data_IF_654009959225
#
_entry.id   IF_654009959225
#
_cell.length_a   1.000
_cell.length_b   1.000
_cell.length_c   1.000
_cell.angle_alpha   90.00
_cell.angle_beta   90.00
_cell.angle_gamma   90.00
#
_symmetry.space_group_name_H-M   'P 1'
#
loop_
_entity.id
_entity.type
_entity.pdbx_description
1 polymer ?
#
# COMPACT_ATOMS: atom_id res chain seq x y z
N UNK A 1 1.24 -17.15 27.41
CA UNK A 1 0.18 -16.28 28.00
C UNK A 1 -0.44 -15.57 26.74
N UNK A 2 -1.78 -15.46 26.78
CA UNK A 2 -2.39 -14.33 25.80
C UNK A 2 -2.25 -13.16 26.22
N UNK A 3 -1.72 -12.44 24.95
CA UNK A 3 -1.33 -10.54 25.53
C UNK A 3 -2.64 -10.06 25.44
N UNK A 4 -2.76 -9.30 26.34
CA UNK A 4 -3.92 -8.39 26.65
C UNK A 4 -3.99 -7.79 25.30
N UNK A 5 -4.80 -7.86 24.43
CA UNK A 5 -5.40 -7.10 23.09
C UNK A 5 -6.54 -6.10 23.74
N UNK A 6 -7.05 -6.18 24.71
CA UNK A 6 -8.10 -4.97 24.89
C UNK A 6 -7.86 -3.82 24.92
N UNK A 7 -7.01 -3.06 24.67
CA UNK A 7 -6.56 -2.08 23.84
C UNK A 7 -7.07 -1.87 22.33
N UNK A 8 -6.28 -2.80 21.78
CA UNK A 8 -7.27 -3.22 20.17
C UNK A 8 -8.82 -3.19 19.95
N UNK A 9 -9.10 -4.26 20.66
CA UNK A 9 -10.84 -4.19 20.48
C UNK A 9 -11.38 -2.54 21.09
N UNK A 10 -10.64 -2.06 21.90
CA UNK A 10 -10.89 -0.69 22.19
C UNK A 10 -11.18 0.16 21.02
N UNK A 11 -9.98 0.43 20.45
CA UNK A 11 -9.63 1.09 18.82
C UNK A 11 -10.51 0.68 18.01
N UNK A 12 -11.23 -0.81 17.66
CA UNK A 12 -11.76 -1.23 17.16
C UNK A 12 -13.39 -0.64 17.19
N UNK A 13 -13.81 -0.50 18.36
CA UNK A 13 -15.06 0.26 18.86
C UNK A 13 -14.89 1.70 18.36
N UNK A 14 -13.98 2.51 18.58
CA UNK A 14 -13.60 3.71 18.25
C UNK A 14 -13.47 4.21 16.76
N UNK A 15 -12.79 3.46 16.11
CA UNK A 15 -12.12 3.47 14.47
C UNK A 15 -13.46 2.81 13.90
N UNK A 16 -14.06 2.27 14.45
CA UNK A 16 -15.02 1.23 13.13
C UNK A 16 -16.46 2.33 12.89
N UNK A 17 -16.71 2.51 11.72
CA UNK A 17 -17.93 3.31 11.24
C UNK A 17 -19.31 3.16 11.21
N UNK A 18 -20.39 3.55 11.09
CA UNK A 18 -21.40 3.06 11.68
C UNK A 18 -22.19 2.11 10.80
N UNK A 19 -21.86 2.13 9.16
CA UNK A 19 -22.21 0.95 8.26
C UNK A 19 -21.44 -0.29 8.55
N UNK A 20 -19.93 -0.27 9.39
CA UNK A 20 -18.99 -1.00 9.79
C UNK A 20 -17.93 -1.45 8.51
N UNK A 21 -18.25 -0.46 6.96
CA UNK A 21 -17.09 -1.13 6.10
C UNK A 21 -15.94 -0.24 6.45
N UNK A 22 -15.68 0.78 7.05
CA UNK A 22 -14.61 1.55 7.47
C UNK A 22 -14.12 1.33 9.11
N UNK A 23 -12.53 1.30 8.66
CA UNK A 23 -11.88 1.26 10.08
C UNK A 23 -10.96 2.36 10.10
N UNK A 24 -10.66 3.02 10.95
CA UNK A 24 -9.78 4.08 11.29
C UNK A 24 -8.65 3.85 12.35
N UNK A 25 -7.48 3.46 12.09
CA UNK A 25 -6.38 3.27 13.01
C UNK A 25 -5.50 4.55 12.39
N UNK A 26 -5.44 5.08 12.12
CA UNK A 26 -4.16 6.39 12.38
C UNK A 26 -4.25 7.03 13.23
N UNK A 27 -2.99 7.04 12.94
CA UNK A 27 -2.24 7.90 14.32
C UNK A 27 -2.25 7.57 15.90
N UNK A 28 -2.25 6.43 16.41
CA UNK A 28 -2.24 5.37 16.78
C UNK A 28 -0.88 4.50 17.46
N UNK A 29 0.22 5.19 16.84
CA UNK A 29 1.39 4.31 17.41
C UNK A 29 1.57 3.35 17.00
N UNK A 30 0.91 2.45 16.21
CA UNK A 30 0.98 0.98 15.47
C UNK A 30 2.44 0.88 15.48
N UNK A 31 2.97 -0.20 15.62
CA UNK A 31 4.14 -0.82 15.22
C UNK A 31 3.81 -2.34 14.20
N UNK A 32 5.14 -3.00 14.33
CA UNK A 32 5.37 -4.07 14.26
C UNK A 32 4.37 -5.14 14.61
N UNK A 33 4.98 -5.46 16.42
CA UNK A 33 3.95 -6.11 17.40
C UNK A 33 2.58 -5.74 17.22
N UNK A 34 2.26 -4.44 17.04
CA UNK A 34 1.03 -4.28 17.16
C UNK A 34 0.07 -4.59 15.86
N UNK A 35 0.61 -4.62 15.06
CA UNK A 35 0.31 -4.72 13.60
C UNK A 35 0.05 -6.44 13.46
N UNK A 36 0.91 -7.34 13.71
CA UNK A 36 0.98 -8.62 13.95
C UNK A 36 -0.29 -8.40 14.66
N UNK A 37 -0.35 -8.62 16.39
CA UNK A 37 -1.51 -8.36 17.23
C UNK A 37 -3.05 -8.29 16.04
N UNK A 38 -3.02 -7.35 15.25
CA UNK A 38 -3.86 -7.03 14.73
C UNK A 38 -3.97 -8.39 13.24
N UNK A 39 -3.43 -8.77 13.12
CA UNK A 39 -3.57 -9.72 11.72
C UNK A 39 -3.95 -11.24 12.20
N UNK A 40 -3.32 -11.51 13.38
CA UNK A 40 -3.66 -12.77 14.32
C UNK A 40 -5.04 -12.99 14.76
N UNK A 41 -5.43 -11.69 16.15
CA UNK A 41 -6.31 -11.91 17.34
C UNK A 41 -7.43 -11.57 16.67
N UNK A 42 -7.75 -10.87 15.72
CA UNK A 42 -8.96 -9.98 15.79
C UNK A 42 -9.87 -10.99 14.70
N UNK A 43 -10.85 -10.84 14.86
CA UNK A 43 -12.50 -11.03 14.10
C UNK A 43 -12.80 -9.71 13.90
N UNK A 44 -12.57 -9.10 13.12
CA UNK A 44 -12.87 -7.90 12.47
C UNK A 44 -14.01 -8.30 10.91
N UNK A 45 -15.02 -7.47 10.87
CA UNK A 45 -16.02 -7.76 10.23
C UNK A 45 -15.59 -6.98 8.96
N UNK A 46 -16.29 -7.26 7.96
CA UNK A 46 -15.54 -7.13 6.11
C UNK A 46 -15.67 -5.60 6.07
N UNK A 47 -14.67 -5.10 6.01
CA UNK A 47 -14.52 -3.77 6.02
C UNK A 47 -13.94 -3.74 4.71
N UNK A 48 -14.34 -2.87 4.38
CA UNK A 48 -13.97 -2.23 3.10
C UNK A 48 -12.73 -1.45 2.76
N UNK A 49 -12.73 -0.17 3.60
CA UNK A 49 -11.43 0.91 3.96
C UNK A 49 -11.04 0.34 5.13
N UNK A 50 -9.68 1.38 5.17
CA UNK A 50 -8.81 0.99 6.11
C UNK A 50 -8.08 2.12 5.93
N UNK A 51 -7.94 2.44 7.00
CA UNK A 51 -6.63 3.82 7.43
C UNK A 51 -6.28 3.02 8.36
N UNK A 52 -4.48 3.04 8.14
CA UNK A 52 -3.45 3.14 8.84
C UNK A 52 -1.85 3.80 9.07
N UNK A 53 -3.00 5.13 8.57
CA UNK A 53 -1.25 6.02 7.91
C UNK A 53 -1.05 6.64 9.52
N UNK A 54 -0.02 7.11 9.41
CA UNK A 54 0.56 8.17 10.80
C UNK A 54 0.70 7.21 11.59
N UNK A 55 1.44 6.02 11.38
CA UNK A 55 2.01 4.94 12.17
C UNK A 55 3.43 4.76 12.47
N UNK A 56 3.48 3.81 12.97
CA UNK A 56 5.03 3.23 12.67
C UNK A 56 5.56 2.13 12.31
N UNK A 57 4.87 1.41 11.54
CA UNK A 57 4.87 0.32 10.75
C UNK A 57 5.43 0.15 9.85
N UNK A 58 6.81 -0.97 9.86
CA UNK A 58 7.60 -1.58 9.20
C UNK A 58 7.46 -2.78 8.30
N UNK A 59 8.69 -3.03 7.49
CA UNK A 59 8.16 -4.42 6.45
C UNK A 59 7.83 -5.84 7.22
N UNK A 60 8.20 -5.80 8.83
CA UNK A 60 7.60 -7.35 9.02
C UNK A 60 5.86 -6.75 9.74
N UNK A 61 5.45 -5.98 10.08
CA UNK A 61 4.48 -5.29 10.27
C UNK A 61 3.68 -5.54 9.04
N UNK A 62 4.01 -5.34 7.86
CA UNK A 62 3.36 -5.27 6.67
C UNK A 62 3.16 -6.05 6.23
N UNK A 63 3.76 -7.70 6.22
CA UNK A 63 3.67 -8.65 5.81
C UNK A 63 3.08 -9.86 6.92
N UNK A 64 2.74 -9.45 8.18
CA UNK A 64 1.95 -10.25 9.05
C UNK A 64 0.63 -9.50 8.12
N UNK A 65 0.35 -8.42 8.34
CA UNK A 65 -0.95 -7.67 7.97
C UNK A 65 -1.50 -8.65 6.66
N UNK A 66 -0.13 -8.25 5.63
CA UNK A 66 -0.67 -8.94 4.11
C UNK A 66 -0.90 -10.23 4.01
N UNK A 67 -0.64 -11.09 5.21
CA UNK A 67 -0.95 -12.46 5.15
C UNK A 67 -2.53 -12.64 5.58
N UNK A 68 -2.99 -11.66 6.10
CA UNK A 68 -4.08 -12.42 7.15
C UNK A 68 -5.53 -11.66 6.37
N UNK A 69 -6.36 -12.67 6.48
CA UNK A 69 -7.43 -13.05 5.70
C UNK A 69 -8.22 -11.24 6.11
N UNK A 70 -8.17 -10.75 6.91
CA UNK A 70 -8.17 -9.14 7.57
C UNK A 70 -8.55 -8.12 5.80
N UNK A 71 -7.73 -8.79 5.23
CA UNK A 71 -7.09 -8.29 4.18
C UNK A 71 -8.20 -8.34 2.76
N UNK A 72 -8.81 -9.42 2.55
CA UNK A 72 -10.00 -9.92 1.80
C UNK A 72 -11.11 -8.63 1.22
N UNK A 73 -11.50 -8.40 2.18
CA UNK A 73 -12.91 -7.59 2.17
C UNK A 73 -12.03 -6.18 1.55
N UNK A 74 -10.88 -6.03 1.56
CA UNK A 74 -10.20 -4.28 1.05
C UNK A 74 -10.68 -3.81 0.03
N UNK A 75 -11.00 -2.36 -0.03
CA UNK A 75 -10.90 -1.79 -1.65
C UNK A 75 -9.94 -0.98 -1.49
N UNK A 76 -9.77 0.37 -0.21
CA UNK A 76 -8.93 0.82 -0.02
C UNK A 76 -7.80 0.64 1.01
N UNK A 77 -7.07 0.89 1.12
CA UNK A 77 -5.58 0.80 2.13
C UNK A 77 -4.96 2.05 1.88
N UNK A 78 -5.19 2.83 2.96
CA UNK A 78 -4.83 3.90 3.36
C UNK A 78 -3.63 3.85 4.52
N UNK A 79 -2.03 3.54 4.06
CA UNK A 79 -0.76 2.97 5.01
C UNK A 79 0.08 4.11 4.79
N UNK A 80 -0.58 5.39 4.01
CA UNK A 80 0.37 6.57 3.97
C UNK A 80 1.54 7.11 5.56
N UNK A 81 2.70 7.84 5.35
CA UNK A 81 3.52 8.41 6.82
C UNK A 81 3.49 6.95 7.40
N UNK A 82 3.86 5.77 6.79
CA UNK A 82 4.75 4.67 7.83
C UNK A 82 6.40 4.69 7.62
N UNK A 83 6.68 3.82 8.09
CA UNK A 83 8.15 3.15 7.36
C UNK A 83 8.44 1.97 6.65
N UNK A 84 7.66 1.93 5.82
CA UNK A 84 7.62 0.57 4.68
C UNK A 84 8.88 0.64 3.71
N UNK A 85 9.11 -0.01 4.00
CA UNK A 85 10.43 0.18 2.89
C UNK A 85 10.02 -0.89 1.55
N UNK A 86 10.97 -1.76 0.95
CA UNK A 86 10.70 -2.66 -0.41
C UNK A 86 10.45 -3.75 0.17
N UNK A 87 10.96 -4.56 1.03
CA UNK A 87 10.01 -5.87 1.69
C UNK A 87 8.95 -5.90 1.85
N UNK A 88 8.26 -4.83 2.44
CA UNK A 88 7.13 -4.69 2.81
C UNK A 88 5.93 -4.43 1.29
N UNK A 89 6.27 -3.44 0.49
CA UNK A 89 6.28 -3.08 -0.42
C UNK A 89 5.97 -4.78 -1.77
N UNK A 90 6.90 -5.91 -1.24
CA UNK A 90 6.90 -7.23 -2.15
C UNK A 90 5.51 -7.63 -1.37
N UNK A 91 5.28 -7.77 0.28
CA UNK A 91 4.63 -8.24 0.90
C UNK A 91 3.24 -7.85 0.49
N UNK A 92 2.71 -7.01 0.23
CA UNK A 92 1.54 -6.07 -0.86
C UNK A 92 1.28 -6.84 -1.65
N UNK A 93 2.70 -6.84 -2.49
CA UNK A 93 2.48 -7.20 -3.63
C UNK A 93 1.82 -8.65 -4.09
N UNK A 94 3.07 -9.35 -2.82
CA UNK A 94 2.57 -11.20 -2.95
C UNK A 94 1.28 -11.69 -1.97
N UNK A 95 0.33 -10.81 -2.01
CA UNK A 95 -0.37 -10.57 -1.00
C UNK A 95 -1.68 -11.76 -1.78
N UNK A 96 -1.75 -12.70 -1.22
CA UNK A 96 -3.27 -13.15 -2.10
C UNK A 96 -4.90 -12.49 -1.52
N UNK A 97 -4.76 -11.76 -0.48
CA UNK A 97 -5.59 -11.57 0.11
C UNK A 97 -5.98 -9.98 -0.59
N UNK A 98 -5.18 -9.38 -1.08
CA UNK A 98 -5.59 -7.95 -1.58
C UNK A 98 -6.10 -7.93 -3.28
N UNK A 99 -7.37 -9.01 -3.59
CA UNK A 99 -7.27 -8.55 -5.16
C UNK A 99 -8.61 -8.26 -5.56
N UNK A 100 -9.16 -7.29 -4.41
CA UNK A 100 -10.17 -6.45 -4.50
C UNK A 100 -9.80 -4.89 -4.41
N UNK A 101 -8.21 -4.68 -3.65
CA UNK A 101 -7.94 -3.29 -3.91
C UNK A 101 -8.18 -2.87 -5.05
N UNK A 102 -8.44 -1.48 -5.00
CA UNK A 102 -9.30 -0.64 -6.12
C UNK A 102 -7.99 0.81 -5.50
N UNK A 103 -7.77 0.94 -4.38
CA UNK A 103 -6.95 2.34 -3.87
C UNK A 103 -5.89 2.32 -3.11
N UNK A 104 -4.20 2.20 -3.55
CA UNK A 104 -3.39 2.06 -2.51
C UNK A 104 -2.75 3.42 -2.46
N UNK A 105 -2.56 3.83 -1.12
CA UNK A 105 -1.40 4.55 -0.55
C UNK A 105 -0.62 4.41 0.14
N UNK A 106 0.50 4.56 -0.55
CA UNK A 106 1.67 4.43 0.28
C UNK A 106 3.02 5.35 0.23
N UNK A 107 2.06 6.66 -0.02
CA UNK A 107 2.51 7.98 0.11
C UNK A 107 3.08 8.30 1.66
N UNK A 108 4.92 8.80 1.41
CA UNK A 108 5.72 8.99 2.43
C UNK A 108 5.93 7.72 3.22
N UNK A 109 6.26 6.98 2.27
CA UNK A 109 7.46 5.91 3.31
C UNK A 109 9.04 5.54 2.66
N UNK A 110 9.61 4.67 2.74
CA UNK A 110 11.19 4.21 2.33
C UNK A 110 10.79 3.85 0.84
N UNK A 111 10.18 2.99 0.14
CA UNK A 111 9.96 2.49 -0.92
C UNK A 111 10.94 2.66 -1.92
N UNK A 112 11.75 1.64 -2.43
CA UNK A 112 12.72 2.21 -3.68
C UNK A 112 12.08 0.98 -4.93
N UNK A 113 13.46 0.99 -5.50
CA UNK A 113 12.94 0.52 -6.76
C UNK A 113 12.42 -1.01 -6.87
N UNK A 114 13.42 -2.09 -6.10
CA UNK A 114 13.09 -3.35 -5.16
C UNK A 114 11.04 -3.45 -5.27
N UNK A 115 10.85 -2.89 -4.45
CA UNK A 115 9.27 -2.57 -3.80
C UNK A 115 8.36 -2.57 -4.92
N UNK A 116 9.00 -1.21 -5.64
CA UNK A 116 7.85 -0.70 -6.90
C UNK A 116 7.69 -1.57 -8.32
N UNK A 117 8.96 -2.59 -8.44
CA UNK A 117 9.08 -3.88 -8.67
C UNK A 117 8.21 -4.85 -8.67
N UNK A 118 8.22 -5.26 -7.28
CA UNK A 118 7.40 -5.53 -7.22
C UNK A 118 5.98 -5.57 -7.18
N UNK A 119 5.01 -4.16 -7.22
CA UNK A 119 3.75 -3.70 -7.17
C UNK A 119 3.65 -3.60 -9.03
N UNK A 120 4.55 -3.26 -9.52
CA UNK A 120 4.65 -3.54 -10.86
C UNK A 120 4.23 -5.01 -11.48
N UNK A 121 4.29 -6.16 -10.71
CA UNK A 121 4.03 -7.09 -11.24
C UNK A 121 3.49 -8.18 -10.14
N UNK A 122 3.15 -7.63 -9.33
CA UNK A 122 1.60 -8.12 -8.29
C UNK A 122 0.65 -8.90 -9.24
N UNK A 123 0.43 -10.18 -8.87
CA UNK A 123 -0.62 -10.70 -9.35
C UNK A 123 -2.27 -10.45 -8.84
N UNK A 124 -2.27 -9.66 -7.26
CA UNK A 124 -3.30 -9.46 -6.95
C UNK A 124 -3.49 -8.01 -6.79
N UNK A 125 -3.11 -7.24 -7.33
CA UNK A 125 -3.37 -5.76 -7.01
C UNK A 125 -3.97 -5.47 -8.64
N UNK A 126 -4.00 -6.45 -9.51
CA UNK A 126 -5.09 -6.26 -10.73
C UNK A 126 -6.38 -5.26 -11.06
N UNK A 127 -6.44 -5.20 -9.94
CA UNK A 127 -7.97 -4.15 -10.00
C UNK A 127 -7.91 -2.99 -9.46
N UNK A 128 -6.42 -2.43 -9.19
CA UNK A 128 -5.73 -1.21 -8.89
C UNK A 128 -6.18 -0.16 -9.49
N UNK A 129 -6.73 1.03 -9.39
CA UNK A 129 -7.00 2.03 -10.21
C UNK A 129 -6.45 3.14 -9.85
N UNK A 130 -6.04 2.77 -8.60
CA UNK A 130 -5.19 4.34 -8.04
C UNK A 130 -4.19 3.92 -6.97
N UNK A 131 -2.65 4.31 -7.35
CA UNK A 131 -1.74 4.00 -6.37
C UNK A 131 -1.28 5.30 -6.07
N UNK A 132 -0.68 5.62 -5.21
CA UNK A 132 0.27 6.41 -4.39
C UNK A 132 1.48 5.93 -3.94
N UNK A 133 2.19 6.54 -4.98
CA UNK A 133 3.84 6.13 -4.35
C UNK A 133 5.04 7.53 -4.15
N UNK A 134 3.92 8.57 -4.06
CA UNK A 134 4.93 9.80 -3.68
C UNK A 134 5.56 10.11 -2.56
N UNK A 135 6.46 10.36 -2.39
CA UNK A 135 7.75 10.75 -1.70
C UNK A 135 8.06 9.51 -0.77
N UNK A 136 8.62 8.79 -1.75
CA UNK A 136 9.50 7.49 -1.83
C UNK A 136 11.07 7.53 -2.32
N UNK A 137 11.59 6.25 -2.38
CA UNK A 137 12.84 6.02 -3.05
C UNK A 137 13.13 5.92 -4.27
N UNK A 138 12.10 5.54 -5.13
CA UNK A 138 12.07 5.40 -6.65
C UNK A 138 12.92 5.79 -7.23
N UNK A 139 13.54 4.82 -8.21
CA UNK A 139 14.45 5.56 -8.73
C UNK A 139 14.03 5.54 -10.53
N UNK A 140 15.05 5.43 -11.37
CA UNK A 140 14.45 5.15 -12.78
C UNK A 140 14.06 3.58 -12.71
N UNK A 141 14.88 2.37 -12.24
CA UNK A 141 14.47 1.14 -12.61
C UNK A 141 12.67 0.54 -12.01
N UNK A 142 12.55 0.94 -10.80
CA UNK A 142 11.18 1.17 -10.66
C UNK A 142 9.88 1.81 -11.33
N UNK A 143 10.32 3.63 -11.76
CA UNK A 143 9.62 3.72 -12.98
C UNK A 143 9.72 3.15 -14.01
N UNK A 144 10.72 2.29 -14.45
CA UNK A 144 10.53 1.42 -16.00
C UNK A 144 9.91 0.38 -15.41
N UNK A 145 9.49 -0.33 -14.46
CA UNK A 145 8.77 -1.32 -14.04
C UNK A 145 7.39 -0.93 -14.03
N UNK A 146 7.25 0.12 -13.65
CA UNK A 146 5.88 0.51 -13.45
C UNK A 146 5.71 1.10 -14.81
N UNK A 147 5.96 1.76 -15.80
CA UNK A 147 5.72 2.33 -16.72
C UNK A 147 5.06 0.78 -17.70
N UNK A 148 6.12 -0.25 -17.41
CA UNK A 148 6.13 -1.90 -18.24
C UNK A 148 4.87 -2.64 -17.69
N UNK A 149 4.27 -2.18 -16.30
CA UNK A 149 3.30 -3.12 -16.17
C UNK A 149 2.61 -3.51 -16.97
N UNK A 150 2.37 -4.81 -16.43
CA UNK A 150 1.30 -5.57 -17.14
C UNK A 150 0.15 -6.02 -16.25
N UNK A 151 0.51 -5.88 -15.13
CA UNK A 151 -0.44 -6.40 -13.89
C UNK A 151 -1.24 -5.31 -13.62
N UNK A 152 -1.26 -3.65 -13.53
CA UNK A 152 -1.66 -2.73 -13.46
C UNK A 152 -2.61 -2.07 -14.37
N UNK A 153 -3.20 -2.96 -15.14
CA UNK A 153 -4.18 -2.48 -16.69
C UNK A 153 -4.85 -1.91 -16.04
N UNK A 154 -5.43 -1.61 -15.08
CA UNK A 154 -6.58 -0.94 -14.89
C UNK A 154 -6.47 0.19 -13.99
N UNK A 155 -5.27 0.88 -13.93
CA UNK A 155 -4.82 1.94 -12.95
C UNK A 155 -4.83 2.90 -13.80
N UNK A 156 -5.67 4.22 -12.99
CA UNK A 156 -5.98 5.25 -13.85
C UNK A 156 -5.26 6.54 -13.18
N UNK A 157 -4.68 6.31 -12.08
CA UNK A 157 -4.23 7.25 -11.22
C UNK A 157 -2.72 6.75 -10.58
N UNK A 158 -1.65 7.45 -10.89
CA UNK A 158 -0.52 6.93 -10.58
C UNK A 158 0.41 8.76 -10.40
N UNK A 159 0.81 8.36 -8.67
CA UNK A 159 1.43 9.54 -7.98
C UNK A 159 2.80 8.94 -7.75
N UNK A 160 3.94 9.97 -7.84
CA UNK A 160 5.22 9.22 -7.82
C UNK A 160 5.93 10.42 -7.69
N UNK A 161 5.44 11.86 -7.61
CA UNK A 161 6.33 13.10 -6.89
C UNK A 161 6.71 12.76 -5.73
N UNK A 162 8.22 13.75 -5.14
CA UNK A 162 8.75 13.30 -4.82
C UNK A 162 9.63 12.38 -4.85
N UNK A 163 10.45 11.62 -5.55
CA UNK A 163 11.04 10.63 -5.64
C UNK A 163 12.11 11.16 -6.17
N UNK A 164 13.18 9.55 -6.60
CA UNK A 164 14.53 9.83 -7.47
C UNK A 164 14.80 9.40 -8.32
N UNK A 165 13.57 9.70 -9.58
CA UNK A 165 13.28 9.32 -10.93
C UNK A 165 13.96 9.98 -11.78
N UNK A 166 14.85 9.72 -12.70
CA UNK A 166 15.81 10.72 -13.11
C UNK A 166 15.26 10.73 -14.71
N UNK A 167 16.01 10.83 -15.78
CA UNK A 167 15.76 11.06 -17.28
C UNK A 167 15.26 9.79 -17.72
N UNK A 168 15.98 8.79 -17.36
CA UNK A 168 15.29 7.39 -17.98
C UNK A 168 14.32 6.58 -17.70
N UNK A 169 13.83 7.16 -16.14
CA UNK A 169 12.90 6.35 -15.46
C UNK A 169 11.60 7.72 -16.17
N UNK A 170 12.12 9.00 -16.46
CA UNK A 170 10.96 10.04 -16.60
C UNK A 170 10.52 9.57 -18.14
N UNK A 171 11.53 9.20 -18.91
CA UNK A 171 11.39 8.47 -20.56
C UNK A 171 10.26 7.43 -20.65
N UNK A 172 10.73 6.39 -19.78
CA UNK A 172 9.75 5.45 -19.94
C UNK A 172 8.31 5.55 -19.52
N UNK A 173 8.60 6.56 -18.54
CA UNK A 173 6.82 6.95 -18.27
C UNK A 173 6.31 7.57 -19.21
N UNK A 174 6.48 8.17 -20.01
CA UNK A 174 5.98 9.16 -20.82
C UNK A 174 5.91 8.30 -22.30
N UNK A 175 6.15 7.28 -22.16
CA UNK A 175 5.52 6.04 -23.18
C UNK A 175 4.52 5.08 -22.37
N UNK A 176 4.40 4.85 -21.61
CA UNK A 176 3.71 4.30 -20.90
C UNK A 176 2.81 2.71 -20.98
N UNK A 177 3.75 1.92 -21.89
CA UNK A 177 3.20 0.32 -22.57
C UNK A 177 2.27 -0.37 -21.90
N UNK A 178 2.82 -0.62 -20.80
CA UNK A 178 1.76 -1.25 -20.02
C UNK A 178 0.60 -0.47 -19.56
N UNK A 179 0.64 0.55 -19.11
CA UNK A 179 -0.95 1.72 -18.36
C UNK A 179 -1.27 2.55 -19.54
N UNK A 180 -2.03 1.51 -19.83
CA UNK A 180 -2.40 2.06 -21.21
C UNK A 180 -4.14 3.02 -20.97
N UNK A 181 -4.81 2.44 -19.41
CA UNK A 181 -5.80 3.54 -19.21
C UNK A 181 -5.45 4.60 -18.01
N UNK A 182 -4.04 5.19 -18.15
CA UNK A 182 -3.31 5.79 -17.18
C UNK A 182 -3.65 7.38 -17.45
N UNK A 183 -4.70 7.74 -16.82
CA UNK A 183 -5.28 9.01 -16.96
C UNK A 183 -4.66 10.82 -16.42
N UNK A 184 -3.79 9.93 -15.15
CA UNK A 184 -3.25 11.06 -14.11
C UNK A 184 -2.02 10.46 -14.12
N UNK A 185 -1.04 11.14 -13.89
CA UNK A 185 0.22 10.93 -13.93
C UNK A 185 1.02 12.01 -13.16
N UNK A 186 1.55 11.76 -12.26
CA UNK A 186 2.37 12.91 -10.86
C UNK A 186 3.56 12.50 -10.77
N UNK A 187 4.31 13.75 -11.69
CA UNK A 187 6.08 13.11 -11.68
C UNK A 187 6.54 14.55 -10.72
N UNK A 188 5.75 15.67 -10.35
CA UNK A 188 6.45 16.86 -9.64
C UNK A 188 8.07 16.57 -8.64
N UNK A 189 8.56 17.22 -8.55
CA UNK A 189 9.78 17.29 -7.78
C UNK A 189 10.75 15.93 -7.20
N UNK A 190 10.54 15.16 -9.16
CA UNK A 190 12.03 14.19 -9.66
C UNK A 190 13.30 15.18 -9.69
N UNK A 191 14.71 13.86 -9.67
CA UNK A 191 15.36 14.40 -10.30
C UNK A 191 15.67 14.75 -11.60
#
# INVERSE_FOLDING_TARGET
MAEDISYIRKWIKRGLSKDKKTLDFSNRGIDNETAADLAENVALPDIEILYIHTNKIKDLGVEELAQSEFFEPLKELWMYENMVGDDGAIALAESDALTRLNYLSLYTNKIGDEGAIALANSKSLFKLEKLDLSFNRIGDLGAEALANSNSLKNLKELHLDANRIGLRGMQALSELPGLKNLEILNLSYNL
#
